data_IF_032562324482
#
_entry.id   IF_032562324482
#
_cell.length_a   1.000
_cell.length_b   1.000
_cell.length_c   1.000
_cell.angle_alpha   90.00
_cell.angle_beta   90.00
_cell.angle_gamma   90.00
#
_symmetry.space_group_name_H-M   'P 1'
#
loop_
_entity.id
_entity.type
_entity.pdbx_description
1 polymer ?
#
# COMPACT_ATOMS: atom_id res chain seq x y z
N UNK A 1 1.53 1.19 15.99
CA UNK A 1 1.09 2.95 15.66
C UNK A 1 1.56 3.75 14.55
N UNK A 2 0.63 5.01 14.19
CA UNK A 2 0.97 5.55 13.09
C UNK A 2 1.55 6.97 13.73
N UNK A 3 2.87 7.49 13.56
CA UNK A 3 3.57 8.60 13.79
C UNK A 3 3.59 9.93 12.56
N UNK A 4 2.97 11.23 13.31
CA UNK A 4 2.77 12.09 12.33
C UNK A 4 3.97 12.85 12.66
N UNK A 5 4.76 13.42 11.62
CA UNK A 5 5.65 14.58 11.51
C UNK A 5 5.41 15.67 10.13
N UNK A 6 5.63 17.15 10.57
CA UNK A 6 5.76 17.97 10.06
C UNK A 6 7.03 18.11 9.35
N UNK A 7 7.28 18.63 8.08
CA UNK A 7 7.98 19.10 7.28
C UNK A 7 8.02 20.80 7.09
N UNK A 8 8.85 21.30 7.74
CA UNK A 8 9.35 22.69 7.73
C UNK A 8 9.67 23.11 6.18
N UNK A 9 10.01 22.31 5.29
CA UNK A 9 10.36 22.16 4.15
C UNK A 9 9.66 20.98 3.50
N UNK A 10 8.75 21.17 2.40
CA UNK A 10 8.28 20.26 1.26
C UNK A 10 9.27 18.90 0.89
N UNK A 11 9.11 18.02 1.40
CA UNK A 11 9.99 16.89 0.63
C UNK A 11 11.54 16.76 1.31
N UNK A 12 12.22 17.67 2.60
CA UNK A 12 13.54 17.43 3.25
C UNK A 12 12.94 16.81 4.70
N UNK A 13 13.19 15.52 4.45
CA UNK A 13 13.27 15.21 5.99
C UNK A 13 14.01 15.50 7.09
N UNK A 14 15.04 16.38 6.80
CA UNK A 14 15.96 16.82 8.16
C UNK A 14 15.45 17.82 9.00
N UNK A 15 14.27 18.29 7.88
CA UNK A 15 13.41 19.06 8.56
C UNK A 15 12.40 19.11 9.51
N UNK A 16 11.98 17.64 8.98
CA UNK A 16 11.03 16.65 10.27
C UNK A 16 10.70 16.99 11.67
N UNK A 17 9.23 17.31 12.28
CA UNK A 17 9.42 17.81 14.30
C UNK A 17 8.02 16.72 14.26
N UNK A 18 8.46 15.78 15.04
CA UNK A 18 7.20 15.09 15.61
C UNK A 18 6.39 15.77 16.29
N UNK A 19 4.88 15.14 15.88
CA UNK A 19 4.04 16.00 16.16
C UNK A 19 2.80 14.91 17.09
N UNK A 20 2.48 13.77 16.52
CA UNK A 20 1.73 12.93 17.55
C UNK A 20 1.41 11.68 16.94
N UNK A 21 1.10 10.60 17.54
CA UNK A 21 1.10 9.39 17.15
C UNK A 21 -0.34 8.70 17.47
N UNK A 22 -0.95 8.19 16.27
CA UNK A 22 -2.62 7.39 16.65
C UNK A 22 -2.24 6.20 16.95
N UNK A 23 -2.73 5.67 18.23
CA UNK A 23 -2.97 4.00 18.40
C UNK A 23 -3.28 3.80 17.79
N UNK A 24 -2.82 2.55 17.31
CA UNK A 24 -3.88 1.33 16.08
C UNK A 24 -4.58 0.35 16.93
N UNK A 25 -4.24 0.08 18.32
CA UNK A 25 -4.11 -0.87 19.55
C UNK A 25 -4.37 -2.36 18.86
N UNK A 26 -5.78 -3.08 19.22
CA UNK A 26 -5.95 -4.17 18.57
C UNK A 26 -5.89 -4.83 17.33
N UNK A 27 -6.48 -3.43 16.08
CA UNK A 27 -6.81 -3.24 15.33
C UNK A 27 -6.03 -4.24 14.47
N UNK A 28 -4.37 -3.56 14.85
CA UNK A 28 -3.29 -3.88 13.50
C UNK A 28 -1.75 -3.85 14.69
N UNK A 29 -1.66 -4.79 15.04
CA UNK A 29 -0.67 -4.95 16.47
C UNK A 29 0.87 -4.71 15.43
N UNK A 30 0.85 -5.57 14.16
CA UNK A 30 2.12 -5.26 13.00
C UNK A 30 1.74 -4.49 11.49
N UNK A 31 1.88 -3.21 12.01
CA UNK A 31 1.64 -2.48 11.10
C UNK A 31 2.64 -2.55 9.90
N UNK A 32 2.74 -2.56 8.78
CA UNK A 32 3.67 -2.99 7.48
C UNK A 32 3.17 -1.92 6.64
N UNK A 33 2.39 -1.50 6.26
CA UNK A 33 2.17 -0.66 4.88
C UNK A 33 0.79 0.39 5.55
N UNK A 34 1.53 1.65 5.37
CA UNK A 34 0.24 2.88 5.14
C UNK A 34 -0.26 3.79 4.07
N UNK A 35 -1.35 4.10 3.82
CA UNK A 35 -1.33 4.84 2.50
C UNK A 35 -2.53 5.82 2.56
N UNK A 36 -3.04 7.31 2.05
CA UNK A 36 -3.69 7.58 2.06
C UNK A 36 -4.69 7.61 1.01
N UNK A 37 -6.10 8.34 0.61
CA UNK A 37 -6.81 8.43 -0.32
C UNK A 37 -6.01 10.06 -0.64
N UNK A 38 -6.43 10.53 -1.93
CA UNK A 38 -5.46 11.92 -2.63
C UNK A 38 -5.99 13.05 -2.00
N UNK A 39 -7.28 12.84 -0.86
CA UNK A 39 -7.54 13.92 -0.12
C UNK A 39 -7.48 14.10 1.08
N UNK A 40 -6.67 13.29 1.73
CA UNK A 40 -5.99 13.12 2.91
C UNK A 40 -7.32 12.83 4.04
N UNK A 41 -8.49 12.70 3.48
CA UNK A 41 -9.36 12.25 3.87
C UNK A 41 -9.62 11.05 4.83
N UNK A 42 -9.25 9.93 4.10
CA UNK A 42 -8.78 8.31 4.37
C UNK A 42 -7.99 7.89 4.68
N UNK A 43 -7.21 6.93 5.70
CA UNK A 43 -6.08 6.38 5.66
C UNK A 43 -5.86 5.21 5.75
N UNK A 44 -5.55 4.41 5.44
CA UNK A 44 -5.77 2.96 5.15
C UNK A 44 -4.32 2.46 5.77
N UNK A 45 -4.25 1.28 6.62
CA UNK A 45 -3.36 0.34 7.37
C UNK A 45 -3.22 -0.84 7.01
N UNK A 46 -2.21 -1.72 6.84
CA UNK A 46 -2.06 -2.81 6.30
C UNK A 46 -1.06 -3.64 7.17
N UNK A 47 -1.26 -4.70 7.61
CA UNK A 47 -0.37 -5.81 7.99
C UNK A 47 -0.29 -7.23 8.37
N UNK A 48 0.35 -7.54 9.57
CA UNK A 48 0.38 -8.72 9.57
C UNK A 48 -0.44 -9.45 10.57
N UNK A 49 -1.16 -8.88 11.29
CA UNK A 49 -2.13 -9.48 12.84
C UNK A 49 -3.61 -9.90 12.56
N UNK A 50 -4.20 -8.86 11.47
CA UNK A 50 -5.72 -9.70 10.53
C UNK A 50 -5.30 -9.99 9.27
N UNK A 51 -4.29 -9.99 8.24
CA UNK A 51 -4.11 -10.13 6.97
C UNK A 51 -5.70 -9.53 6.48
N UNK A 52 -5.26 -8.39 6.95
CA UNK A 52 -6.43 -7.15 6.45
C UNK A 52 -5.94 -5.65 5.89
N UNK A 53 -6.84 -5.24 5.25
CA UNK A 53 -6.96 -3.79 5.29
C UNK A 53 -7.99 -2.40 6.08
N UNK A 54 -7.75 -2.13 7.05
CA UNK A 54 -7.94 -1.17 7.78
C UNK A 54 -8.19 -0.02 7.38
N UNK A 55 -9.42 0.54 7.20
CA UNK A 55 -10.00 1.69 6.97
C UNK A 55 -10.34 2.92 8.09
N UNK A 56 -9.84 4.04 7.93
CA UNK A 56 -9.68 5.11 8.65
C UNK A 56 -10.19 6.42 8.52
N UNK A 57 -11.38 6.84 8.82
CA UNK A 57 -11.95 8.29 8.49
C UNK A 57 -11.06 9.28 9.25
N UNK A 58 -10.95 10.67 8.66
CA UNK A 58 -10.24 11.38 9.13
C UNK A 58 -10.64 12.90 8.96
N UNK A 59 -11.30 13.57 10.05
CA UNK A 59 -11.96 14.72 9.87
C UNK A 59 -11.60 16.02 9.49
N UNK A 60 -9.86 15.80 9.82
CA UNK A 60 -9.08 16.85 8.93
C UNK A 60 -8.31 15.92 8.32
N UNK A 61 -7.81 16.70 6.97
CA UNK A 61 -6.67 15.99 5.83
C UNK A 61 -5.44 15.45 6.18
N UNK A 62 -5.13 14.37 6.49
CA UNK A 62 -3.59 13.71 6.99
C UNK A 62 -3.67 14.45 8.69
N UNK A 63 -4.27 14.67 9.07
CA UNK A 63 -4.26 15.15 11.02
C UNK A 63 -4.63 13.73 11.48
N UNK A 64 -3.64 13.20 11.47
CA UNK A 64 -4.27 11.36 12.20
C UNK A 64 -4.42 11.83 13.79
N UNK A 65 -4.75 12.73 14.49
CA UNK A 65 -5.08 12.72 15.72
C UNK A 65 -7.21 12.84 15.05
N UNK A 66 -7.18 12.99 14.44
CA UNK A 66 -8.94 13.13 13.59
C UNK A 66 -9.59 11.41 12.93
N UNK A 67 -8.33 10.59 13.42
CA UNK A 67 -8.68 8.97 12.73
C UNK A 67 -9.72 8.89 13.56
N UNK A 68 -10.75 8.07 12.58
CA UNK A 68 -11.69 7.03 13.62
C UNK A 68 -11.93 5.62 12.46
N UNK A 69 -11.57 4.55 13.37
CA UNK A 69 -11.80 3.68 12.54
C UNK A 69 -13.84 3.46 12.28
N UNK A 70 -13.24 2.99 10.60
CA UNK A 70 -14.66 2.55 10.01
C UNK A 70 -14.98 1.06 9.82
N UNK A 71 -13.55 0.38 9.01
CA UNK A 71 -14.33 -0.92 8.55
C UNK A 71 -12.78 -1.67 8.19
N UNK A 72 -13.10 -2.96 7.82
CA UNK A 72 -11.68 -3.89 7.60
C UNK A 72 -11.96 -4.48 6.10
N UNK A 73 -11.37 -4.55 5.39
CA UNK A 73 -11.37 -6.22 4.17
C UNK A 73 -9.98 -7.19 4.63
N UNK A 74 -10.79 -8.12 4.91
CA UNK A 74 -9.89 -8.83 4.65
C UNK A 74 -8.72 -9.69 3.45
N UNK A 75 -7.33 -9.93 3.03
CA UNK A 75 -7.00 -10.30 1.90
C UNK A 75 -6.29 -11.48 2.11
N UNK A 76 -6.43 -12.25 3.28
CA UNK A 76 -5.97 -13.58 3.66
C UNK A 76 -6.12 -14.76 2.93
N UNK A 77 -7.17 -14.81 1.89
CA UNK A 77 -7.06 -15.16 0.91
C UNK A 77 -6.19 -15.59 -0.20
N UNK A 78 -5.55 -14.63 0.03
CA UNK A 78 -4.46 -13.84 -1.76
C UNK A 78 -2.81 -13.97 -0.79
N UNK A 79 -2.99 -13.26 0.09
CA UNK A 79 -1.81 -13.26 1.20
C UNK A 79 -2.07 -13.13 2.31
N UNK A 80 -1.38 -13.90 3.51
CA UNK A 80 -1.28 -13.78 5.12
C UNK A 80 -0.34 -13.16 5.29
N UNK A 81 0.86 -12.56 5.07
CA UNK A 81 1.53 -11.58 5.63
C UNK A 81 1.21 -10.29 4.42
N UNK A 82 0.52 -9.62 4.53
CA UNK A 82 0.48 -8.63 3.59
C UNK A 82 1.33 -7.07 3.83
N UNK A 83 2.35 -6.67 3.16
CA UNK A 83 3.60 -5.78 3.71
C UNK A 83 3.68 -4.35 3.26
N UNK A 84 2.71 -4.45 2.40
CA UNK A 84 2.59 -2.78 1.30
C UNK A 84 1.34 -3.09 0.99
N UNK A 85 0.63 -1.33 0.40
CA UNK A 85 -0.58 -1.22 -0.53
C UNK A 85 -0.30 -0.30 -1.31
N UNK A 86 -0.85 0.02 -2.15
CA UNK A 86 -1.32 1.12 -3.09
C UNK A 86 -2.45 1.34 -3.77
N UNK A 87 -2.96 2.73 -3.90
CA UNK A 87 -4.30 2.42 -4.98
C UNK A 87 -3.66 3.32 -6.31
N UNK A 88 -4.65 3.01 -7.60
CA UNK A 88 -4.76 3.66 -8.42
C UNK A 88 -4.93 5.40 -8.54
N UNK A 89 -5.07 5.80 -9.14
CA UNK A 89 -5.15 7.50 -8.73
C UNK A 89 -6.71 7.56 -8.53
N UNK A 90 -7.95 7.22 -9.12
CA UNK A 90 -9.05 7.26 -8.85
C UNK A 90 -9.61 6.50 -7.87
N UNK A 91 -8.81 5.41 -7.02
CA UNK A 91 -9.29 4.89 -6.19
C UNK A 91 -9.95 3.55 -6.55
N UNK A 92 -10.18 3.05 -7.74
CA UNK A 92 -11.14 2.25 -8.00
C UNK A 92 -10.36 1.31 -7.90
N UNK A 93 -8.87 0.47 -7.74
CA UNK A 93 -8.10 -0.43 -7.63
C UNK A 93 -7.32 -0.08 -6.09
N UNK A 94 -7.17 -1.55 -5.79
CA UNK A 94 -6.35 -1.36 -4.51
C UNK A 94 -4.79 -2.65 -5.01
N UNK A 95 -4.13 -2.29 -4.73
CA UNK A 95 -2.66 -3.05 -5.36
C UNK A 95 -2.60 -3.89 -4.05
N UNK A 96 -2.18 -4.83 -3.58
CA UNK A 96 -1.45 -5.77 -2.13
C UNK A 96 -0.46 -6.52 -1.97
N UNK A 97 0.63 -6.19 -1.51
CA UNK A 97 2.10 -7.02 -1.61
C UNK A 97 2.30 -7.69 -0.19
N UNK A 98 2.66 -8.53 -0.33
CA UNK A 98 3.33 -9.32 0.75
C UNK A 98 4.39 -10.49 1.20
N UNK A 99 5.05 -10.65 2.09
CA UNK A 99 5.80 -11.78 1.81
C UNK A 99 5.39 -13.59 1.50
N UNK A 100 4.21 -13.81 1.63
CA UNK A 100 3.85 -15.41 1.23
C UNK A 100 3.96 -16.05 0.02
N UNK A 101 3.33 -15.10 -0.76
CA UNK A 101 2.99 -15.07 -2.29
C UNK A 101 4.02 -14.64 -2.95
N UNK A 102 5.25 -13.75 -2.72
CA UNK A 102 5.97 -13.10 -3.29
C UNK A 102 5.08 -12.28 -4.62
N UNK A 103 3.77 -11.48 -4.52
CA UNK A 103 3.17 -11.63 -5.52
C UNK A 103 2.94 -10.06 -5.39
N UNK A 104 2.20 -9.21 -6.56
CA UNK A 104 1.44 -8.24 -6.28
C UNK A 104 0.07 -8.34 -6.59
N UNK A 105 -1.14 -8.15 -5.74
CA UNK A 105 -2.52 -8.97 -5.85
C UNK A 105 -3.77 -7.51 -5.99
N UNK A 106 -4.02 -7.56 -7.38
CA UNK A 106 -5.31 -6.27 -7.67
C UNK A 106 -6.40 -6.85 -6.67
N UNK A 107 -7.12 -5.81 -6.67
CA UNK A 107 -8.29 -5.82 -6.20
C UNK A 107 -9.19 -4.93 -6.70
N UNK A 108 -10.27 -4.94 -7.64
CA UNK A 108 -11.58 -4.13 -7.75
C UNK A 108 -12.15 -3.55 -7.07
N UNK A 109 -12.55 -2.05 -6.64
CA UNK A 109 -13.14 -1.34 -6.41
C UNK A 109 -14.39 -0.68 -6.68
N UNK A 110 -15.72 -1.23 -5.97
CA UNK A 110 -17.28 -0.25 -6.98
C UNK A 110 -17.23 1.11 -6.81
N UNK A 111 -16.19 0.95 -5.17
CA UNK A 111 -16.87 2.91 -4.68
C UNK A 111 -15.26 2.49 -4.48
N UNK A 112 -14.69 3.99 -4.56
CA UNK A 112 -13.54 4.70 -4.75
C UNK A 112 -12.88 4.90 -3.46
N UNK A 113 -12.18 4.14 -3.19
CA UNK A 113 -11.43 4.58 -1.91
C UNK A 113 -12.38 3.89 -0.53
N UNK A 114 -12.98 2.51 -1.08
CA UNK A 114 -14.01 2.21 0.06
C UNK A 114 -13.53 0.82 0.22
N UNK A 115 -12.84 0.10 1.42
CA UNK A 115 -12.44 -1.22 1.01
C UNK A 115 -13.79 -2.24 0.88
N UNK A 116 -15.11 -1.74 2.16
CA UNK A 116 -16.20 -2.75 1.92
C UNK A 116 -16.18 -2.99 0.81
N UNK A 117 -15.85 -2.28 -0.76
CA UNK A 117 -16.55 -2.68 -1.57
C UNK A 117 -15.19 -3.38 -2.64
N UNK A 118 -13.96 -3.64 -2.44
CA UNK A 118 -13.31 -4.33 -2.46
C UNK A 118 -13.66 -5.75 -2.81
N UNK A 119 -13.18 -6.32 -4.41
CA UNK A 119 -13.24 -7.62 -4.76
C UNK A 119 -12.10 -8.17 -5.69
N UNK A 120 -11.65 -9.58 -5.03
CA UNK A 120 -10.51 -9.99 -5.71
C UNK A 120 -10.39 -9.72 -7.45
N UNK A 121 -9.56 -9.36 -8.26
CA UNK A 121 -9.91 -9.25 -9.55
C UNK A 121 -9.93 -10.32 -10.16
N UNK A 122 -8.98 -11.07 -9.56
CA UNK A 122 -8.63 -12.94 -10.57
C UNK A 122 -7.01 -12.81 -10.57
N UNK A 123 -7.01 -14.13 -10.26
CA UNK A 123 -5.87 -14.72 -10.86
C UNK A 123 -5.00 -14.13 -12.03
N UNK A 124 -5.51 -13.68 -13.13
CA UNK A 124 -5.56 -13.23 -13.76
C UNK A 124 -4.19 -11.75 -13.94
N UNK A 125 -4.96 -10.93 -13.06
CA UNK A 125 -4.51 -9.69 -12.28
C UNK A 125 -3.97 -9.85 -10.46
N UNK A 126 -2.94 -10.70 -10.72
CA UNK A 126 -1.84 -11.39 -9.69
C UNK A 126 -0.64 -11.28 -10.72
N UNK A 127 0.76 -10.31 -10.34
CA UNK A 127 2.25 -10.41 -10.53
C UNK A 127 2.72 -10.85 -9.69
N UNK A 128 3.61 -12.10 -9.95
CA UNK A 128 4.47 -12.75 -9.21
C UNK A 128 5.91 -11.64 -9.37
N UNK A 129 6.46 -11.34 -8.47
CA UNK A 129 7.88 -10.62 -8.37
C UNK A 129 9.06 -11.53 -7.32
N UNK A 130 8.64 -12.67 -7.37
CA UNK A 130 9.70 -13.48 -6.68
C UNK A 130 11.06 -13.57 -7.38
N UNK A 131 10.69 -13.43 -8.51
CA UNK A 131 12.24 -13.59 -9.90
C UNK A 131 13.41 -12.48 -9.31
N UNK A 132 13.12 -11.22 -9.03
CA UNK A 132 13.47 -10.40 -8.13
C UNK A 132 13.29 -10.13 -7.16
N UNK A 133 12.64 -10.13 -6.02
CA UNK A 133 12.34 -9.72 -4.72
C UNK A 133 11.36 -11.32 -3.99
N UNK A 134 11.83 -11.49 -3.22
CA UNK A 134 11.36 -12.99 -2.83
C UNK A 134 10.77 -12.59 -0.93
N UNK A 135 10.92 -11.09 -0.35
CA UNK A 135 10.92 -10.66 0.80
C UNK A 135 9.98 -9.21 0.25
N UNK A 136 8.83 -9.02 -0.69
CA UNK A 136 8.79 -7.92 -0.67
C UNK A 136 8.01 -7.04 0.25
N UNK A 137 8.55 -5.79 0.80
CA UNK A 137 7.54 -5.13 1.76
C UNK A 137 7.24 -3.66 0.87
N UNK A 138 7.21 -3.20 0.27
CA UNK A 138 6.59 -1.92 -0.22
C UNK A 138 6.39 -2.44 -2.19
N UNK A 139 5.40 -1.33 -2.08
CA UNK A 139 5.09 -1.07 -3.72
C UNK A 139 4.76 0.13 -3.78
N UNK A 140 4.66 0.25 -4.99
CA UNK A 140 4.21 2.07 -5.48
C UNK A 140 4.07 2.45 -6.90
N UNK A 141 3.33 2.98 -7.33
CA UNK A 141 3.51 3.59 -8.90
C UNK A 141 3.76 5.29 -8.94
N UNK A 142 4.03 4.70 -10.26
CA UNK A 142 4.35 6.42 -10.92
C UNK A 142 2.84 6.80 -11.09
N UNK A 143 2.95 8.80 -11.25
CA UNK A 143 1.71 9.38 -11.35
C UNK A 143 0.68 8.78 -12.60
N UNK A 144 1.38 8.26 -13.94
CA UNK A 144 0.61 8.33 -14.84
C UNK A 144 0.23 6.54 -14.58
N UNK A 145 0.59 5.40 -13.66
CA UNK A 145 0.89 4.16 -13.69
C UNK A 145 1.03 3.23 -14.63
N UNK A 146 2.08 4.22 -15.12
CA UNK A 146 3.29 2.87 -16.20
C UNK A 146 4.00 2.61 -15.59
N UNK A 147 4.80 2.53 -14.76
CA UNK A 147 5.81 2.06 -13.76
C UNK A 147 5.39 1.77 -12.28
N UNK A 148 5.63 0.52 -12.00
CA UNK A 148 5.64 -0.49 -10.48
C UNK A 148 6.96 -0.67 -10.18
N UNK A 149 7.15 -0.02 -9.03
CA UNK A 149 8.38 -0.29 -8.02
C UNK A 149 7.92 -1.03 -6.86
N UNK A 150 9.01 -2.06 -6.65
CA UNK A 150 8.92 -2.89 -5.48
C UNK A 150 10.22 -2.85 -4.93
N UNK A 151 9.99 -2.76 -3.50
CA UNK A 151 10.90 -2.62 -2.50
C UNK A 151 10.97 -4.15 -1.86
N UNK A 152 12.01 -4.43 -1.24
CA UNK A 152 12.07 -5.86 0.13
C UNK A 152 13.58 -6.13 0.33
N UNK A 153 13.70 -6.88 0.92
CA UNK A 153 14.86 -7.04 1.68
C UNK A 153 15.88 -8.05 1.41
N UNK A 154 15.40 -9.15 0.07
CA UNK A 154 16.05 -10.05 -0.60
C UNK A 154 17.39 -8.98 -0.99
N UNK A 155 17.56 -8.04 -1.88
CA UNK A 155 18.16 -7.81 -2.69
C UNK A 155 18.90 -6.22 -2.20
N UNK A 156 18.04 -5.82 -0.86
CA UNK A 156 18.39 -4.26 -0.86
C UNK A 156 18.32 -3.47 -1.86
N UNK A 157 17.40 -3.86 -2.66
CA UNK A 157 16.98 -2.68 -3.95
C UNK A 157 15.45 -2.34 -4.24
N UNK A 158 15.34 -1.43 -5.45
CA UNK A 158 14.19 -1.19 -6.13
C UNK A 158 14.26 -1.61 -7.13
N UNK A 159 13.07 -2.27 -7.67
CA UNK A 159 13.00 -3.20 -9.09
C UNK A 159 11.91 -2.39 -9.48
N UNK A 160 12.00 -1.93 -10.68
CA UNK A 160 11.33 -0.99 -11.75
C UNK A 160 10.44 -2.27 -12.68
N UNK A 161 9.08 -1.85 -12.64
CA UNK A 161 8.41 -3.03 -13.57
C UNK A 161 7.75 -1.52 -14.52
N UNK A 162 7.90 -2.00 -15.91
CA UNK A 162 6.96 -1.27 -17.11
C UNK A 162 5.29 -1.71 -17.26
N UNK A 163 4.92 -1.02 -16.83
CA UNK A 163 3.11 -1.51 -17.16
C UNK A 163 2.51 -1.13 -19.10
N UNK A 164 2.34 -1.63 -19.90
CA UNK A 164 1.81 -1.35 -21.20
C UNK A 164 0.45 -1.00 -21.09
N UNK A 165 -0.47 -1.17 -20.38
CA UNK A 165 -1.23 -0.38 -19.58
C UNK A 165 -1.49 0.07 -17.92
N UNK A 166 -1.81 1.17 -17.94
CA UNK A 166 -1.44 1.95 -17.21
C UNK A 166 -2.43 1.80 -15.69
N UNK A 167 -1.56 0.73 -14.45
CA UNK A 167 -2.27 0.34 -13.08
C UNK A 167 -3.19 -0.70 -13.87
N UNK A 168 -2.32 -1.58 -15.04
CA UNK A 168 -2.91 -3.23 -14.71
C UNK A 168 -1.38 -4.00 -14.92
N UNK A 169 -1.29 -4.64 -14.02
CA UNK A 169 -0.05 -5.55 -13.28
C UNK A 169 -0.34 -6.53 -14.06
N UNK A 170 -1.55 -7.37 -15.04
CA UNK A 170 -0.93 -8.30 -15.64
C UNK A 170 -0.20 -7.56 -16.62
N UNK A 171 0.06 -6.50 -17.20
CA UNK A 171 0.65 -5.94 -17.87
C UNK A 171 2.08 -5.51 -17.60
N UNK A 172 2.69 -6.11 -16.64
CA UNK A 172 3.36 -5.90 -15.88
C UNK A 172 5.07 -6.62 -16.31
N UNK A 173 6.16 -5.78 -16.53
CA UNK A 173 7.38 -6.48 -17.48
C UNK A 173 8.51 -5.93 -16.06
N UNK A 174 9.08 -6.73 -15.74
CA UNK A 174 10.44 -6.20 -14.91
C UNK A 174 11.81 -5.45 -15.78
N UNK A 175 11.76 -3.85 -15.50
CA UNK A 175 12.78 -3.16 -16.19
C UNK A 175 14.21 -3.34 -15.74
N UNK A 176 14.73 -2.94 -14.44
CA UNK A 176 15.61 -2.67 -13.89
C UNK A 176 15.11 -2.53 -12.41
N UNK A 177 16.77 -2.73 -11.86
CA UNK A 177 16.94 -2.72 -10.57
C UNK A 177 17.90 -1.73 -10.13
N UNK A 178 17.24 -0.68 -8.67
CA UNK A 178 18.60 0.07 -8.56
C UNK A 178 18.64 -0.91 -6.75
N UNK A 179 19.73 -0.68 -6.60
CA UNK A 179 20.51 -1.06 -5.12
C UNK A 179 20.44 0.31 -4.47
N UNK A 180 20.32 -0.17 -3.25
CA UNK A 180 20.09 1.19 -2.37
C UNK A 180 20.90 0.63 -0.60
#
# INVERSE_FOLDING_TARGET
DVNEYNLSTAFDISTASYVQTFALGSLETYPLGITFNNDGTKMFIVGSTGDDVNEFSLSTAFDVSTASYVQLFSVAAQETTPSGMAFNNDGTKMFIIGYIGDDVNEYSLSTAFDVSSASFAGNSERFSVAAQENYPNGLGFNNDGTKMFVVGQAGDDVNEYSLSTAFDISSASYTQVFSV
#
